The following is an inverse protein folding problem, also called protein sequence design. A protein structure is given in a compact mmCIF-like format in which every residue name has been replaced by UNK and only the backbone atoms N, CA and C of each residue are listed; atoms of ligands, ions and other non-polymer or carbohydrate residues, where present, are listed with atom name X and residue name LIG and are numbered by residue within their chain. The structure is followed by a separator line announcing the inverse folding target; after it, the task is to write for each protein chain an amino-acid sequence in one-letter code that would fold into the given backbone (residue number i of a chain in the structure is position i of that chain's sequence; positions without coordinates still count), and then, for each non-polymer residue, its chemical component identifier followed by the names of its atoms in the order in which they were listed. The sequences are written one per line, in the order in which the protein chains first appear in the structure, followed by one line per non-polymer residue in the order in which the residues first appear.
data_IF_102113474954
#
_entry.id   IF_102113474954
#
_cell.length_a   1.000
_cell.length_b   1.000
_cell.length_c   1.000
_cell.angle_alpha   90.00
_cell.angle_beta   90.00
_cell.angle_gamma   90.00
#
_symmetry.space_group_name_H-M   'P 1'
#
loop_
_entity.id
_entity.type
_entity.pdbx_description
1 polymer ?
#
# COMPACT_ATOMS: atom_id res chain seq x y z
N UNK A 1 -17.87 12.46 6.97
CA UNK A 1 -16.86 11.47 6.15
C UNK A 1 -16.39 10.72 7.54
N UNK A 2 -15.97 9.69 7.17
CA UNK A 2 -14.94 8.58 7.74
C UNK A 2 -13.43 9.94 7.61
N UNK A 3 -12.99 9.84 8.38
CA UNK A 3 -11.63 10.58 8.65
C UNK A 3 -10.23 9.41 7.30
N UNK A 4 -9.96 10.39 6.14
CA UNK A 4 -9.20 9.45 5.53
C UNK A 4 -7.75 8.76 6.73
N UNK A 5 -7.19 8.26 6.23
CA UNK A 5 -5.46 7.35 6.82
C UNK A 5 -4.65 8.74 6.16
N UNK A 6 -3.97 9.45 6.99
CA UNK A 6 -3.19 10.44 6.74
C UNK A 6 -2.20 9.85 5.92
N UNK A 7 -1.60 10.44 5.12
CA UNK A 7 -0.61 10.05 4.07
C UNK A 7 0.69 9.61 4.74
N UNK A 8 1.08 9.38 5.51
CA UNK A 8 2.36 9.08 5.99
C UNK A 8 2.27 8.05 6.62
N UNK A 9 1.22 7.81 7.31
CA UNK A 9 0.79 6.32 7.43
C UNK A 9 0.19 5.49 6.49
N UNK A 10 -0.04 6.02 5.13
CA UNK A 10 -0.56 4.55 3.95
C UNK A 10 1.61 4.88 3.27
N UNK A 11 2.47 6.02 3.46
CA UNK A 11 3.53 5.65 3.30
C UNK A 11 4.10 4.83 3.68
N UNK A 12 4.32 4.58 4.60
CA UNK A 12 4.50 3.45 5.90
C UNK A 12 4.13 2.31 5.76
N UNK A 13 2.74 1.90 5.69
CA UNK A 13 2.36 0.85 5.84
C UNK A 13 2.69 0.07 3.94
N UNK A 14 2.72 0.87 3.13
CA UNK A 14 3.31 0.92 1.25
C UNK A 14 4.91 0.25 1.85
N UNK A 15 5.39 1.07 2.48
CA UNK A 15 6.78 0.81 2.65
C UNK A 15 7.15 -0.83 3.25
N UNK A 16 6.55 -0.62 4.48
CA UNK A 16 6.67 -2.48 4.76
C UNK A 16 6.05 -3.45 4.23
N UNK A 17 4.82 -3.33 3.57
CA UNK A 17 4.65 -4.02 2.51
C UNK A 17 5.69 -4.68 1.21
N UNK A 18 6.45 -3.29 0.88
CA UNK A 18 6.80 -3.85 -0.47
C UNK A 18 8.31 -4.46 0.29
N UNK A 19 8.79 -4.36 1.66
CA UNK A 19 9.68 -4.54 1.93
C UNK A 19 9.64 -5.83 2.85
N UNK A 20 8.70 -6.46 2.73
CA UNK A 20 8.12 -7.80 3.43
C UNK A 20 8.95 -9.07 3.25
N UNK A 21 9.13 -9.81 4.35
CA UNK A 21 9.90 -10.90 4.55
C UNK A 21 9.82 -11.94 3.89
N UNK A 22 10.31 -13.17 3.43
CA UNK A 22 9.80 -14.13 2.18
C UNK A 22 8.84 -14.81 3.52
N UNK A 23 8.10 -15.19 2.40
CA UNK A 23 6.87 -15.60 3.36
C UNK A 23 5.44 -15.23 4.27
N UNK A 24 6.14 -13.45 3.90
CA UNK A 24 5.02 -12.49 4.62
C UNK A 24 4.23 -12.29 3.33
N UNK A 25 2.87 -11.99 3.45
CA UNK A 25 1.99 -11.65 2.18
C UNK A 25 1.12 -10.29 2.78
N UNK A 26 0.98 -9.84 1.60
CA UNK A 26 0.18 -8.63 1.89
C UNK A 26 -0.95 -8.15 2.75
N UNK A 27 -1.83 -9.69 2.86
CA UNK A 27 -2.86 -10.11 3.39
C UNK A 27 -2.48 -9.59 4.91
N UNK A 28 -1.49 -10.52 5.21
CA UNK A 28 -0.96 -10.17 6.66
C UNK A 28 -0.15 -8.82 7.52
N UNK A 29 0.35 -8.14 6.08
CA UNK A 29 0.83 -7.02 6.86
C UNK A 29 -0.25 -6.05 6.77
N UNK A 30 -1.53 -6.26 6.30
CA UNK A 30 -2.59 -5.26 5.94
C UNK A 30 -3.30 -5.75 7.54
N UNK A 31 -3.58 -6.56 7.75
CA UNK A 31 -3.69 -6.88 9.14
C UNK A 31 -3.31 -7.12 10.30
N UNK A 32 -2.07 -6.62 10.06
CA UNK A 32 -1.30 -6.24 11.19
C UNK A 32 -1.44 -4.80 11.48
N UNK A 33 -1.56 -3.78 10.33
CA UNK A 33 -1.99 -2.17 10.81
C UNK A 33 -3.63 -1.91 10.52
N UNK A 34 -4.65 -2.90 10.86
CA UNK A 34 -5.78 -2.51 10.82
C UNK A 34 -6.35 -2.06 9.35
N UNK A 35 -5.79 -2.44 8.43
CA UNK A 35 -5.87 -1.53 7.01
C UNK A 35 -6.44 -3.04 6.25
N UNK A 36 -8.08 -3.11 5.37
CA UNK A 36 -8.05 -3.94 4.08
C UNK A 36 -7.27 -4.27 3.12
N UNK A 37 -6.90 -5.69 3.00
CA UNK A 37 -5.75 -5.96 2.40
C UNK A 37 -6.14 -5.21 0.88
N UNK A 38 -7.25 -5.14 0.35
CA UNK A 38 -7.63 -4.56 -1.14
C UNK A 38 -6.96 -2.99 -1.02
N UNK A 39 -7.21 -2.04 0.47
CA UNK A 39 -7.02 -0.88 0.21
C UNK A 39 -5.40 -0.93 0.08
N UNK A 40 -4.38 -1.80 0.62
CA UNK A 40 -3.19 -1.79 1.03
C UNK A 40 -2.70 -2.06 -0.52
N UNK A 41 -3.78 -2.77 -1.44
CA UNK A 41 -3.31 -3.23 -2.85
C UNK A 41 -3.00 -1.75 -3.71
N UNK A 42 -4.27 -0.84 -3.44
CA UNK A 42 -4.33 -0.19 -4.44
C UNK A 42 -3.25 1.10 -3.84
N UNK A 43 -2.71 1.21 -2.49
CA UNK A 43 -1.96 1.92 -2.18
C UNK A 43 -0.24 1.81 -2.63
N UNK A 44 -0.39 0.47 -2.89
CA UNK A 44 1.15 0.43 -3.26
C UNK A 44 0.97 0.28 -5.06
N UNK A 45 -0.23 0.10 -5.49
CA UNK A 45 -0.48 0.04 -7.01
C UNK A 45 -0.11 1.87 -7.29
N UNK A 46 -0.50 2.72 -6.51
CA UNK A 46 -0.04 4.21 -6.63
C UNK A 46 0.55 4.69 -6.46
N UNK A 47 1.90 3.82 -5.54
CA UNK A 47 3.13 3.79 -5.10
C UNK A 47 3.60 3.56 -6.18
N UNK A 48 3.59 2.66 -7.12
CA UNK A 48 4.46 2.10 -8.26
C UNK A 48 4.15 3.15 -9.53
N UNK A 49 3.40 3.77 -9.77
CA UNK A 49 2.30 4.67 -10.29
C UNK A 49 3.79 6.08 -10.22
N UNK A 50 3.55 6.91 -9.13
CA UNK A 50 3.95 7.74 -8.38
C UNK A 50 6.13 7.97 -8.75
N UNK A 51 6.46 6.35 -8.44
CA UNK A 51 7.39 6.02 -8.24
C UNK A 51 7.86 5.84 -10.19
N UNK A 52 7.31 5.93 -11.13
CA UNK A 52 7.42 5.48 -12.72
C UNK A 52 7.88 3.82 -12.39
N UNK A 53 7.74 2.90 -11.78
CA UNK A 53 7.84 1.60 -11.78
C UNK A 53 6.98 0.81 -12.96
N UNK A 54 5.91 1.74 -13.29
CA UNK A 54 5.12 1.07 -14.08
C UNK A 54 4.34 2.20 -14.91
N UNK A 55 3.80 2.28 -16.62
CA UNK A 55 3.30 3.32 -17.04
C UNK A 55 2.43 3.40 -16.81
N UNK A 56 1.70 4.73 -16.05
CA UNK A 56 0.53 4.78 -15.11
C UNK A 56 -0.45 5.13 -16.86
N UNK A 57 -1.61 4.33 -16.63
CA UNK A 57 -2.50 4.26 -17.57
C UNK A 57 -3.34 5.71 -17.35
N UNK A 58 -2.60 6.76 -17.74
CA UNK A 58 -3.46 7.89 -17.67
C UNK A 58 -4.44 7.73 -18.27
N UNK A 59 -6.06 7.78 -17.71
CA UNK A 59 -7.15 8.03 -18.56
C UNK A 59 -7.97 9.20 -17.88
#
# INVERSE_FOLDING_TARGET
MPKPYPQEFREDVVRVARNRGPGVTVEQVAADFGVHAMTLWKWMRRADIDDGTKPGTSS
#
